data_IF_843022780069
#
_entry.id   IF_843022780069
#
_cell.length_a   1.000
_cell.length_b   1.000
_cell.length_c   1.000
_cell.angle_alpha   90.00
_cell.angle_beta   90.00
_cell.angle_gamma   90.00
#
_symmetry.space_group_name_H-M   'P 1'
#
loop_
_entity.id
_entity.type
_entity.pdbx_description
1 polymer ?
#
# COMPACT_ATOMS: atom_id res chain seq x y z
N UNK A 1 -12.78 4.98 7.68
CA UNK A 1 -13.77 4.16 6.54
C UNK A 1 -12.94 2.81 5.91
N UNK A 2 -13.67 2.24 6.32
CA UNK A 2 -13.45 0.77 6.01
C UNK A 2 -14.15 0.34 4.50
N UNK A 3 -13.21 0.00 3.81
CA UNK A 3 -12.75 -0.34 2.44
C UNK A 3 -13.64 -1.26 2.59
N UNK A 4 -14.76 -1.64 1.12
CA UNK A 4 -15.72 -3.02 1.35
C UNK A 4 -14.88 -3.56 -0.16
N UNK A 5 -14.49 -3.20 -1.06
CA UNK A 5 -13.49 -3.26 -2.49
C UNK A 5 -12.68 -2.84 -2.87
N UNK A 6 -11.73 -3.08 -3.97
CA UNK A 6 -10.51 -2.58 -3.92
C UNK A 6 -10.76 -1.40 -4.91
N UNK A 7 -12.22 -1.28 -5.26
CA UNK A 7 -12.41 0.34 -5.47
C UNK A 7 -12.20 1.34 -4.69
N UNK A 8 -12.56 1.27 -3.59
CA UNK A 8 -12.75 1.93 -2.00
C UNK A 8 -11.82 2.17 -1.98
N UNK A 9 -10.94 1.29 -2.01
CA UNK A 9 -9.21 1.71 -1.42
C UNK A 9 -9.00 2.44 -2.36
N UNK A 10 -8.91 2.32 -3.51
CA UNK A 10 -7.91 3.39 -4.43
C UNK A 10 -8.85 4.85 -4.46
N UNK A 11 -10.06 4.88 -3.84
CA UNK A 11 -11.21 6.17 -3.66
C UNK A 11 -10.29 7.13 -2.36
N UNK A 12 -10.33 5.86 -1.09
CA UNK A 12 -9.82 6.48 0.10
C UNK A 12 -8.42 6.24 -0.21
N UNK A 13 -7.63 6.08 -0.93
CA UNK A 13 -5.76 6.47 -1.32
C UNK A 13 -5.96 7.88 -1.78
N UNK A 14 -7.16 7.67 -3.25
CA UNK A 14 -6.77 9.29 -3.17
C UNK A 14 -7.54 10.17 -2.58
N UNK A 15 -8.34 9.99 -1.60
CA UNK A 15 -8.80 11.46 -0.69
C UNK A 15 -7.45 11.57 -0.01
N UNK A 16 -6.59 10.93 0.38
CA UNK A 16 -5.20 10.58 1.57
C UNK A 16 -4.20 11.56 0.66
N UNK A 17 -4.16 11.11 -0.45
CA UNK A 17 -3.12 12.02 -1.30
C UNK A 17 -3.95 13.46 -1.82
N UNK A 18 -4.83 13.34 -1.98
CA UNK A 18 -5.73 14.71 -2.11
C UNK A 18 -5.33 15.62 -0.65
N UNK A 19 -5.95 15.20 0.42
CA UNK A 19 -5.37 16.06 1.46
C UNK A 19 -4.12 16.10 2.04
N UNK A 20 -2.99 15.50 1.70
CA UNK A 20 -1.75 15.49 2.08
C UNK A 20 -1.12 16.79 1.23
N UNK A 21 -1.60 16.79 -0.42
CA UNK A 21 -1.24 17.94 -1.53
C UNK A 21 -1.45 18.81 -0.75
N UNK A 22 -2.78 19.11 -0.40
CA UNK A 22 -3.16 20.53 -0.10
C UNK A 22 -2.48 20.63 0.83
N UNK A 23 -2.19 19.92 1.99
CA UNK A 23 -1.65 20.42 3.57
C UNK A 23 0.19 20.46 3.66
N UNK A 24 0.42 19.55 2.37
CA UNK A 24 1.89 19.68 2.13
C UNK A 24 2.65 18.94 3.14
N UNK A 25 1.80 17.70 3.83
CA UNK A 25 2.07 16.71 3.97
C UNK A 25 2.44 15.31 4.11
N UNK A 26 3.58 15.22 4.32
CA UNK A 26 4.71 13.88 3.63
C UNK A 26 3.91 12.68 3.34
N UNK A 27 2.86 12.33 4.13
CA UNK A 27 1.90 11.33 4.12
C UNK A 27 1.25 10.86 2.70
N UNK A 28 1.24 11.98 2.20
CA UNK A 28 0.91 11.73 0.91
C UNK A 28 1.96 10.85 -0.58
N UNK A 29 3.40 11.11 0.17
CA UNK A 29 4.16 10.09 -0.89
C UNK A 29 3.75 8.77 -0.86
N UNK A 30 3.73 8.23 0.52
CA UNK A 30 3.52 6.46 0.09
C UNK A 30 1.80 6.49 -0.02
N UNK A 31 1.03 7.15 0.40
CA UNK A 31 -0.31 6.95 -0.24
C UNK A 31 -0.59 7.19 -1.78
N UNK A 32 0.40 7.76 -2.54
CA UNK A 32 0.44 8.13 -3.95
C UNK A 32 1.18 6.55 -4.34
N UNK A 33 2.32 6.39 -3.91
CA UNK A 33 2.99 5.24 -4.61
C UNK A 33 1.67 4.00 -4.37
N UNK A 34 0.90 4.00 -3.06
CA UNK A 34 0.14 2.75 -3.18
C UNK A 34 -0.89 2.81 -3.88
N UNK A 35 -1.81 3.99 -4.38
CA UNK A 35 -2.90 4.02 -4.76
C UNK A 35 -2.43 3.64 -6.24
N UNK A 36 -0.87 3.76 -6.82
CA UNK A 36 -0.48 3.44 -8.24
C UNK A 36 -0.97 2.09 -8.37
N UNK A 37 -0.03 1.25 -7.63
CA UNK A 37 -0.03 -0.19 -7.10
C UNK A 37 -1.55 -0.74 -7.73
N UNK A 38 -1.96 -0.70 -6.53
CA UNK A 38 -3.37 -0.80 -6.23
C UNK A 38 -4.34 -0.40 -7.71
N UNK A 39 -3.93 0.81 -8.52
CA UNK A 39 -5.05 0.88 -9.49
C UNK A 39 -4.17 -0.48 -10.59
N UNK A 40 -2.86 -0.74 -10.99
CA UNK A 40 -2.91 -1.58 -11.80
C UNK A 40 -3.16 -2.94 -11.26
N UNK A 41 -3.13 -3.50 -9.70
CA UNK A 41 -3.65 -4.73 -9.25
C UNK A 41 -5.70 -4.93 -9.65
N UNK A 42 -6.43 -4.12 -9.41
CA UNK A 42 -7.15 -3.62 -10.16
C UNK A 42 -7.66 -3.98 -11.57
N UNK A 43 -6.78 -3.35 -12.16
CA UNK A 43 -6.80 -3.33 -13.61
C UNK A 43 -6.75 -5.20 -14.15
N UNK A 44 -5.70 -5.56 -13.60
CA UNK A 44 -5.40 -7.38 -13.66
C UNK A 44 -6.50 -7.49 -13.06
N UNK A 45 -7.43 -7.78 -11.94
CA UNK A 45 -8.52 -8.19 -11.53
C UNK A 45 -9.35 -8.27 -12.40
N UNK A 46 -9.76 -7.18 -12.98
CA UNK A 46 -10.80 -6.79 -14.63
C UNK A 46 -10.23 -7.43 -15.72
N UNK A 47 -9.06 -7.37 -15.57
CA UNK A 47 -8.50 -8.40 -17.09
C UNK A 47 -8.47 -9.18 -17.13
N UNK A 48 -8.90 -10.32 -15.86
CA UNK A 48 -8.87 -11.67 -15.61
C UNK A 48 -7.38 -12.59 -15.62
N UNK A 49 -6.91 -11.48 -15.12
CA UNK A 49 -5.18 -12.22 -15.10
C UNK A 49 -4.92 -12.95 -13.56
N UNK A 50 -5.92 -13.13 -12.80
CA UNK A 50 -5.83 -13.74 -11.53
C UNK A 50 -6.48 -15.06 -11.46
N UNK A 51 -5.86 -16.26 -11.07
CA UNK A 51 -6.54 -17.23 -11.13
C UNK A 51 -7.65 -17.06 -10.12
N UNK A 52 -8.20 -16.58 -9.40
CA UNK A 52 -9.32 -15.86 -8.42
C UNK A 52 -9.33 -14.43 -8.02
N UNK A 53 -10.27 -13.92 -9.26
CA UNK A 53 -10.38 -12.10 -8.92
C UNK A 53 -11.01 -11.77 -7.78
N UNK A 54 -11.89 -12.49 -7.54
CA UNK A 54 -13.10 -12.59 -6.38
C UNK A 54 -11.77 -12.73 -5.08
N UNK A 55 -11.04 -13.75 -5.02
CA UNK A 55 -10.27 -13.53 -3.96
C UNK A 55 -9.23 -12.77 -3.33
N UNK A 56 -8.26 -11.93 -5.18
CA UNK A 56 -7.45 -11.33 -5.12
C UNK A 56 -8.49 -9.40 -4.64
N UNK A 57 -9.48 -9.48 -4.84
CA UNK A 57 -10.67 -8.01 -4.71
C UNK A 57 -10.19 -8.03 -3.14
N UNK A 58 -10.70 -8.91 -2.49
CA UNK A 58 -10.99 -9.16 -0.77
C UNK A 58 -9.61 -9.22 -0.49
N UNK A 59 -8.18 -9.91 -0.64
CA UNK A 59 -7.02 -9.79 -0.29
C UNK A 59 -6.54 -8.23 -0.41
N UNK A 60 -6.65 -7.50 -1.90
CA UNK A 60 -6.16 -6.25 -1.61
C UNK A 60 -6.99 -5.26 -1.00
N UNK A 61 -8.67 -5.44 -0.87
CA UNK A 61 -9.66 -4.80 0.24
C UNK A 61 -8.77 -4.91 1.82
N UNK A 62 -8.96 -6.09 2.08
CA UNK A 62 -8.13 -6.31 3.12
C UNK A 62 -6.91 -5.77 3.82
N UNK A 63 -6.23 -5.75 2.75
CA UNK A 63 -4.77 -4.89 2.84
C UNK A 63 -4.46 -3.51 2.84
N UNK A 64 -5.48 -2.86 2.15
CA UNK A 64 -6.05 -2.00 1.98
C UNK A 64 -6.79 -0.90 3.51
N UNK A 65 -7.34 -1.62 4.16
CA UNK A 65 -8.03 -1.50 5.88
C UNK A 65 -7.33 -1.79 6.86
N UNK A 66 -5.57 -2.44 6.83
CA UNK A 66 -4.78 -2.19 7.26
C UNK A 66 -4.50 -0.96 7.23
N UNK A 67 -3.80 -0.60 6.20
CA UNK A 67 -3.21 0.37 6.01
C UNK A 67 -4.10 1.64 7.02
N UNK A 68 -5.25 1.84 6.52
CA UNK A 68 -6.19 2.98 6.43
C UNK A 68 -6.74 2.52 8.31
N UNK A 69 -6.96 1.65 9.09
CA UNK A 69 -6.53 1.47 10.11
C UNK A 69 -4.89 2.18 10.92
N UNK A 70 -4.04 1.88 10.62
CA UNK A 70 -2.88 2.38 10.98
C UNK A 70 -2.65 3.92 10.86
N UNK A 71 -3.49 4.53 9.71
CA UNK A 71 -3.20 5.57 9.05
C UNK A 71 -4.18 6.57 10.11
N UNK A 72 -5.61 6.13 10.30
CA UNK A 72 -6.32 6.66 11.42
C UNK A 72 -5.77 6.15 12.71
N UNK A 73 -5.41 5.41 13.37
CA UNK A 73 -4.85 5.58 14.41
C UNK A 73 -3.78 6.12 14.53
N UNK A 74 -2.78 6.85 13.44
CA UNK A 74 -1.97 7.27 13.94
C UNK A 74 -2.60 8.95 13.61
N UNK A 75 -3.21 9.50 12.95
CA UNK A 75 -3.82 10.82 13.07
C UNK A 75 -4.61 10.80 14.36
N UNK A 76 -5.14 9.87 14.72
CA UNK A 76 -6.16 10.16 15.99
C UNK A 76 -5.18 10.06 17.11
N UNK A 77 -4.33 9.50 17.62
CA UNK A 77 -3.95 9.66 18.57
C UNK A 77 -1.69 8.78 18.69
N UNK A 78 -1.41 9.29 17.78
CA UNK A 78 -0.21 8.68 17.27
C UNK A 78 0.03 7.50 17.89
N UNK A 79 -0.49 6.43 17.45
CA UNK A 79 -1.06 5.02 18.23
C UNK A 79 -0.95 4.24 17.25
N UNK A 80 -1.00 2.84 16.79
CA UNK A 80 -1.12 1.72 15.76
C UNK A 80 -0.08 0.76 15.66
N UNK A 81 0.28 0.06 15.02
CA UNK A 81 1.45 -0.92 14.70
C UNK A 81 2.47 -0.41 14.70
N UNK A 82 3.83 -0.65 15.39
CA UNK A 82 5.01 0.05 15.46
C UNK A 82 5.68 0.27 14.35
N UNK A 83 5.92 -1.07 13.45
CA UNK A 83 6.38 -0.74 12.52
C UNK A 83 5.50 1.07 11.64
N UNK A 84 4.25 1.23 11.51
CA UNK A 84 3.78 2.42 10.97
C UNK A 84 4.16 3.54 11.64
N UNK A 85 3.96 3.40 13.14
CA UNK A 85 4.85 4.59 14.30
C UNK A 85 5.90 5.31 14.07
N UNK A 86 6.63 3.72 13.15
CA UNK A 86 8.49 4.09 13.64
C UNK A 86 8.20 4.69 11.55
N UNK A 87 7.72 4.08 10.57
CA UNK A 87 7.64 5.05 9.46
C UNK A 87 7.11 6.38 9.36
N UNK A 88 5.79 6.78 9.95
CA UNK A 88 4.68 7.89 10.41
C UNK A 88 5.72 8.81 10.82
N UNK A 89 6.45 8.51 12.15
CA UNK A 89 7.32 9.19 12.71
C UNK A 89 7.90 10.23 12.00
N UNK A 90 8.71 9.73 11.42
CA UNK A 90 9.51 10.25 10.30
C UNK A 90 8.99 11.04 9.26
N UNK A 91 7.72 11.19 9.52
CA UNK A 91 7.50 12.64 8.46
C UNK A 91 7.32 13.77 8.42
N UNK A 92 7.69 14.35 9.94
CA UNK A 92 8.06 15.76 10.83
C UNK A 92 10.24 15.68 10.12
N UNK A 93 10.50 14.61 9.88
CA UNK A 93 11.99 15.26 9.98
C UNK A 93 12.56 15.58 8.45
N UNK A 94 13.20 16.89 8.55
CA UNK A 94 13.43 17.59 7.52
C UNK A 94 14.58 17.04 6.81
N UNK A 95 15.37 15.95 7.71
CA UNK A 95 16.62 15.30 6.67
C UNK A 95 16.30 14.25 5.79
N UNK A 96 14.88 13.46 6.33
CA UNK A 96 14.58 12.31 5.58
C UNK A 96 13.81 12.66 4.00
N UNK A 97 14.50 11.85 3.22
CA UNK A 97 14.41 12.58 1.82
C UNK A 97 13.17 11.42 1.31
N UNK A 98 12.47 12.18 0.23
CA UNK A 98 11.13 11.38 -0.38
C UNK A 98 11.66 9.78 -0.32
N UNK A 99 12.83 9.06 -1.31
CA UNK A 99 12.83 7.75 -1.24
C UNK A 99 12.36 6.83 -0.02
N UNK A 100 13.27 7.77 1.08
CA UNK A 100 13.20 6.54 2.11
C UNK A 100 12.36 6.53 3.30
N UNK A 101 10.95 8.18 2.84
CA UNK A 101 9.63 7.70 3.13
C UNK A 101 9.09 6.88 2.37
N UNK A 102 9.04 6.43 1.11
CA UNK A 102 8.56 5.55 0.31
C UNK A 102 9.21 4.03 0.85
N UNK A 103 10.39 4.02 1.22
CA UNK A 103 10.95 2.83 1.12
C UNK A 103 10.49 2.18 2.61
N UNK A 104 10.00 3.46 4.05
CA UNK A 104 9.85 3.25 4.88
C UNK A 104 8.37 2.57 5.19
N UNK A 105 7.23 2.97 4.02
CA UNK A 105 6.02 3.09 4.09
C UNK A 105 6.05 1.19 3.49
N UNK A 106 7.00 1.35 2.31
CA UNK A 106 6.88 0.27 1.35
C UNK A 106 7.41 -1.17 2.41
N UNK A 107 8.28 -1.02 3.41
CA UNK A 107 8.60 -1.54 4.35
C UNK A 107 7.80 -2.39 5.54
N UNK A 108 7.13 -1.17 5.99
CA UNK A 108 5.43 -1.60 6.89
C UNK A 108 5.01 -2.06 6.41
N UNK A 109 4.49 -2.13 4.76
CA UNK A 109 2.99 -2.86 4.52
C UNK A 109 3.49 -3.72 4.16
N UNK A 110 4.66 -4.07 3.41
CA UNK A 110 4.73 -5.36 2.65
C UNK A 110 5.37 -6.75 4.17
N UNK A 111 6.10 -5.91 5.06
CA UNK A 111 6.44 -6.81 5.63
C UNK A 111 5.13 -7.86 6.97
N UNK A 112 4.58 -6.53 7.39
CA UNK A 112 3.42 -6.92 8.21
C UNK A 112 2.07 -6.93 7.88
N UNK A 113 1.66 -5.71 7.06
CA UNK A 113 0.11 -6.68 6.28
C UNK A 113 -0.01 -7.24 5.12
N UNK A 114 0.50 -7.25 4.57
CA UNK A 114 0.49 -8.31 3.06
C UNK A 114 0.54 -9.82 4.11
N UNK A 115 1.46 -10.39 4.99
CA UNK A 115 1.38 -11.81 5.68
C UNK A 115 0.16 -11.63 6.32
N UNK A 116 -0.57 -10.83 6.92
CA UNK A 116 -1.88 -10.85 7.80
C UNK A 116 -2.52 -11.21 6.43
N UNK A 117 -3.04 -9.98 5.27
CA UNK A 117 -3.60 -10.23 4.13
C UNK A 117 -3.43 -11.64 3.69
N UNK A 118 -2.64 -12.36 3.16
CA UNK A 118 -2.48 -13.64 3.36
C UNK A 118 -3.08 -14.64 3.77
N UNK A 119 -2.74 -14.98 5.24
CA UNK A 119 -3.26 -15.85 6.44
C UNK A 119 -4.43 -15.53 6.14
N UNK A 120 -5.63 -14.07 6.36
CA UNK A 120 -6.54 -14.25 6.61
C UNK A 120 -7.49 -14.81 5.26
N UNK A 121 -7.59 -14.09 4.25
CA UNK A 121 -7.67 -14.53 2.63
C UNK A 121 -7.46 -15.91 2.80
N UNK A 122 -6.37 -16.75 3.04
CA UNK A 122 -6.35 -18.12 2.67
C UNK A 122 -5.72 -18.67 4.01
N UNK A 123 -6.51 -19.20 4.59
CA UNK A 123 -5.70 -20.03 6.12
C UNK A 123 -5.43 -21.58 5.45
N UNK A 124 -4.41 -21.91 6.87
CA UNK A 124 -4.07 -23.68 6.20
C UNK A 124 -3.68 -23.93 4.81
N UNK A 125 -3.88 -24.42 4.19
CA UNK A 125 -3.57 -25.55 3.03
C UNK A 125 -3.96 -24.50 1.52
N UNK A 126 -4.98 -23.40 2.14
CA UNK A 126 -5.64 -22.83 0.86
C UNK A 126 -4.70 -21.73 0.47
N UNK A 127 -3.49 -21.58 1.42
CA UNK A 127 -2.28 -20.40 0.86
C UNK A 127 -1.33 -21.11 -0.05
N UNK A 128 -2.11 -22.26 -0.17
CA UNK A 128 -1.01 -22.88 -1.71
C UNK A 128 -1.75 -22.42 -2.68
N UNK A 129 -3.56 -22.32 -2.75
CA UNK A 129 -4.04 -21.87 -4.16
C UNK A 129 -3.13 -20.26 -4.25
N UNK A 130 -3.26 -19.99 -3.45
CA UNK A 130 -2.77 -18.57 -3.50
C UNK A 130 -1.26 -18.00 -4.15
N UNK A 131 -0.64 -18.81 -4.24
CA UNK A 131 0.11 -18.82 -4.56
C UNK A 131 0.92 -18.11 -6.14
N UNK A 132 0.14 -18.60 -7.00
CA UNK A 132 0.72 -17.74 -7.94
C UNK A 132 -0.07 -15.65 -8.23
N UNK A 133 -1.34 -16.12 -8.14
CA UNK A 133 -1.91 -14.81 -7.90
C UNK A 133 -0.92 -13.93 -6.69
N UNK A 134 -0.34 -14.69 -5.47
CA UNK A 134 0.53 -13.61 -4.75
C UNK A 134 1.73 -13.00 -5.52
N UNK A 135 2.12 -14.23 -6.21
CA UNK A 135 3.28 -13.85 -7.16
C UNK A 135 3.12 -12.97 -7.65
N UNK A 136 1.99 -12.88 -8.88
CA UNK A 136 1.81 -11.89 -10.02
C UNK A 136 1.56 -10.69 -9.07
N UNK A 137 0.69 -10.15 -7.48
CA UNK A 137 0.70 -9.35 -7.15
C UNK A 137 2.72 -8.53 -6.69
N UNK A 138 3.54 -9.31 -6.12
CA UNK A 138 4.81 -9.41 -6.41
C UNK A 138 5.72 -8.89 -7.57
N UNK A 139 4.97 -9.27 -8.74
CA UNK A 139 6.01 -8.86 -9.83
C UNK A 139 5.18 -7.25 -10.39
N UNK A 140 3.87 -7.34 -10.00
CA UNK A 140 3.11 -5.82 -10.20
C UNK A 140 3.53 -5.06 -8.95
N UNK A 141 3.94 -5.04 -7.85
CA UNK A 141 5.11 -4.03 -6.78
C UNK A 141 5.47 -4.00 -7.14
N UNK A 142 6.43 -4.86 -7.60
CA UNK A 142 8.17 -4.69 -7.94
C UNK A 142 8.26 -3.90 -9.15
N UNK A 143 7.50 -4.08 -10.15
CA UNK A 143 7.44 -3.02 -11.28
C UNK A 143 7.06 -1.42 -11.03
N UNK A 144 5.93 -1.17 -10.22
CA UNK A 144 5.43 -0.23 -9.93
C UNK A 144 6.07 0.88 -9.00
N UNK A 145 7.12 0.13 -7.68
CA UNK A 145 7.75 0.59 -7.14
C UNK A 145 9.40 1.21 -7.35
N UNK A 146 9.67 0.14 -8.51
CA UNK A 146 11.01 0.72 -8.80
C UNK A 146 10.94 1.80 -10.06
N UNK A 147 10.07 1.86 -10.70
CA UNK A 147 9.52 2.49 -11.50
C UNK A 147 9.71 3.85 -10.95
N UNK A 148 8.80 4.18 -9.80
CA UNK A 148 8.51 5.51 -8.93
C UNK A 148 9.67 5.86 -8.15
N UNK A 149 10.57 4.42 -7.28
CA UNK A 149 11.55 5.13 -7.30
C UNK A 149 12.98 6.04 -8.09
N UNK A 150 13.14 4.87 -9.41
CA UNK A 150 13.64 5.36 -10.40
C UNK A 150 13.21 7.06 -10.48
N UNK A 151 12.05 7.31 -11.14
CA UNK A 151 11.36 8.52 -11.60
C UNK A 151 11.96 9.76 -10.85
N UNK A 152 11.42 9.24 -8.91
CA UNK A 152 12.37 10.13 -7.60
C UNK A 152 13.78 10.32 -7.90
N UNK A 153 14.80 9.22 -8.00
CA UNK A 153 16.01 9.58 -8.22
C UNK A 153 16.47 10.46 -9.27
N UNK A 154 15.50 9.97 -10.86
CA UNK A 154 16.25 10.93 -12.01
C UNK A 154 15.60 12.50 -11.71
N UNK A 155 14.63 12.68 -11.26
CA UNK A 155 14.21 14.08 -10.83
C UNK A 155 14.82 14.90 -9.81
N UNK A 156 14.99 13.95 -8.87
CA UNK A 156 16.19 15.14 -7.57
C UNK A 156 17.80 14.90 -8.17
N UNK A 157 18.27 14.58 -8.88
CA UNK A 157 19.44 14.76 -10.01
C UNK A 157 19.70 16.00 -10.99
N UNK A 158 18.71 16.38 -10.98
CA UNK A 158 18.49 17.92 -12.33
C UNK A 158 18.32 19.28 -11.45
#
# INVERSE_FOLDING_TARGET
>A
MAAENIDDVVDGLAGIVREAGRAGDRVGYFAALYRQVTVEVRTAIHGGLFDDGARMDRFDTLFGNRYFDAYDAWRRDRSGPRCWREAFGLLDDADTVIVQHLLLGVNAHINLDLAIAAARTSPGEAIHALRRDFLLINDILARVVLGCVLKVLVTATR
#
